data_IF_765245881004
#
_entry.id   IF_765245881004
#
_cell.length_a   1.000
_cell.length_b   1.000
_cell.length_c   1.000
_cell.angle_alpha   90.00
_cell.angle_beta   90.00
_cell.angle_gamma   90.00
#
_symmetry.space_group_name_H-M   'P 1'
#
loop_
_entity.id
_entity.type
_entity.pdbx_description
1 polymer ?
#
# COMPACT_ATOMS: atom_id res chain seq x y z
N UNK A 1 6.75 -9.22 3.84
CA UNK A 1 7.64 -7.73 3.84
C UNK A 1 7.22 -6.95 3.11
N UNK A 2 7.08 -5.65 3.98
CA UNK A 2 6.70 -4.88 3.41
C UNK A 2 8.18 -3.77 3.28
N UNK A 3 8.44 -3.24 2.05
CA UNK A 3 9.31 -2.26 1.72
C UNK A 3 9.02 -0.55 1.95
N UNK A 4 9.79 0.08 2.48
CA UNK A 4 9.59 1.46 2.39
C UNK A 4 9.00 2.15 0.96
N UNK A 5 7.83 2.99 1.12
CA UNK A 5 7.46 3.44 -0.06
C UNK A 5 7.91 4.52 -0.71
N UNK A 6 8.15 4.90 -1.75
CA UNK A 6 9.00 5.71 -2.67
C UNK A 6 8.81 6.47 -4.06
N UNK A 7 8.61 7.48 -3.93
CA UNK A 7 8.96 8.70 -2.89
C UNK A 7 8.25 8.20 -1.27
N UNK A 8 9.29 9.28 -0.14
CA UNK A 8 7.97 9.40 1.14
C UNK A 8 9.30 10.43 1.85
N UNK A 9 8.97 11.63 1.83
CA UNK A 9 7.79 12.11 1.79
C UNK A 9 7.04 12.26 -0.17
N UNK A 10 5.90 11.99 -0.03
CA UNK A 10 5.06 11.64 -1.58
C UNK A 10 4.49 12.99 -1.60
N UNK A 11 3.95 12.82 -3.16
CA UNK A 11 3.35 14.01 -3.52
C UNK A 11 2.49 13.67 -5.02
N UNK A 12 1.36 13.36 -5.25
CA UNK A 12 0.46 12.79 -4.48
C UNK A 12 0.68 11.23 -4.60
N UNK A 13 1.37 10.53 -5.21
CA UNK A 13 1.95 9.44 -5.50
C UNK A 13 2.89 8.57 -5.28
N UNK A 14 2.78 7.59 -4.48
CA UNK A 14 4.09 7.04 -4.07
C UNK A 14 3.79 5.04 -4.74
N UNK A 15 5.24 4.07 -4.63
CA UNK A 15 4.86 3.19 -5.10
C UNK A 15 5.32 1.98 -4.08
N UNK A 16 4.39 1.62 -3.87
CA UNK A 16 4.85 0.37 -2.42
C UNK A 16 4.81 -0.80 -3.26
N UNK A 17 6.29 -1.17 -2.30
CA UNK A 17 6.92 -2.94 -2.88
C UNK A 17 6.70 -3.99 -1.64
N UNK A 18 6.23 -4.70 -2.26
CA UNK A 18 6.29 -5.82 -0.87
C UNK A 18 6.20 -7.28 -1.51
N UNK A 19 6.76 -8.03 -1.04
CA UNK A 19 7.54 -9.34 -1.49
C UNK A 19 6.14 -10.43 -0.57
N UNK A 20 5.61 -11.66 -1.21
CA UNK A 20 5.23 -12.13 -0.70
C UNK A 20 5.93 -13.84 -0.46
N UNK A 21 6.27 -14.57 0.85
CA UNK A 21 6.96 -15.51 1.01
C UNK A 21 6.59 -17.09 -0.06
N UNK A 22 4.92 -16.83 0.50
CA UNK A 22 4.35 -17.71 -0.02
C UNK A 22 3.13 -17.94 -0.83
N UNK A 23 2.56 -18.34 -1.57
CA UNK A 23 0.98 -18.19 -2.47
C UNK A 23 0.08 -18.26 -1.22
N UNK A 24 -0.94 -16.89 -1.90
CA UNK A 24 -2.06 -16.69 -0.65
C UNK A 24 -2.62 -15.80 -0.65
N UNK A 25 -3.85 -15.86 -0.01
CA UNK A 25 -4.63 -14.50 -0.23
C UNK A 25 -3.84 -13.09 0.74
N UNK A 26 -3.75 -11.87 0.07
CA UNK A 26 -3.31 -10.78 0.46
C UNK A 26 -4.10 -9.76 0.61
N UNK A 27 -4.55 -9.17 1.36
CA UNK A 27 -4.60 -8.00 1.87
C UNK A 27 -3.74 -6.32 2.17
N UNK A 28 -4.21 -5.58 1.21
CA UNK A 28 -3.08 -4.14 1.32
C UNK A 28 -4.04 -3.13 1.19
N UNK A 29 -3.60 -2.30 2.57
CA UNK A 29 -5.22 -1.80 3.17
C UNK A 29 -4.37 -0.37 3.71
N UNK A 30 -4.51 0.80 3.16
CA UNK A 30 -4.11 2.57 3.71
C UNK A 30 -5.30 2.61 4.77
N UNK A 31 -4.70 3.00 5.90
CA UNK A 31 -5.44 3.53 7.09
C UNK A 31 -4.66 5.02 7.62
N UNK A 32 -5.64 6.05 7.78
CA UNK A 32 -5.19 7.51 8.37
C UNK A 32 -4.57 6.86 9.59
N UNK A 33 -4.09 7.52 10.39
CA UNK A 33 -3.83 8.48 11.52
C UNK A 33 -4.68 8.13 12.77
N UNK A 34 -6.08 8.15 12.70
CA UNK A 34 -7.33 7.17 13.44
C UNK A 34 -6.99 5.58 13.34
N UNK A 35 -7.11 5.20 12.84
CA UNK A 35 -7.36 3.74 12.00
C UNK A 35 -8.19 3.25 11.52
N UNK A 36 -8.86 4.55 10.81
CA UNK A 36 -9.88 4.41 9.62
C UNK A 36 -9.16 3.64 8.28
N UNK A 37 -9.84 2.86 7.78
CA UNK A 37 -9.34 2.46 6.23
C UNK A 37 -9.98 3.43 5.16
N UNK A 38 -8.59 4.11 4.80
CA UNK A 38 -8.91 4.69 3.61
C UNK A 38 -9.14 4.22 2.07
N UNK A 39 -8.30 2.82 1.86
CA UNK A 39 -8.49 2.70 0.52
C UNK A 39 -8.27 0.99 0.47
N UNK A 40 -8.62 0.49 -0.22
CA UNK A 40 -7.78 -0.90 -0.29
C UNK A 40 -7.19 -0.85 -1.67
N UNK A 41 -5.85 -1.03 -1.75
CA UNK A 41 -4.87 -1.17 -3.13
C UNK A 41 -4.88 -2.85 -3.45
N UNK A 42 -4.87 -3.79 -2.49
CA UNK A 42 -5.05 -5.20 -3.12
C UNK A 42 -5.67 -6.08 -2.18
N UNK A 43 -6.94 -7.10 -2.81
CA UNK A 43 -7.68 -7.73 -2.07
C UNK A 43 -7.74 -9.08 -2.72
N UNK A 44 -6.72 -10.19 -2.76
CA UNK A 44 -6.83 -11.12 -4.19
C UNK A 44 -5.69 -12.17 -3.68
N UNK A 45 -5.81 -12.94 -4.11
CA UNK A 45 -4.90 -14.39 -4.66
C UNK A 45 -3.70 -14.31 -5.17
N UNK A 46 -2.55 -13.93 -4.30
CA UNK A 46 -1.25 -13.83 -5.07
C UNK A 46 -0.43 -15.44 -5.00
N UNK A 47 0.31 -15.18 -6.17
CA UNK A 47 1.74 -16.25 -6.03
C UNK A 47 2.52 -15.83 -5.06
N UNK A 48 4.04 -16.38 -4.18
CA UNK A 48 4.97 -16.28 -4.19
C UNK A 48 6.03 -15.28 -4.87
N UNK A 49 6.41 -14.18 -4.51
CA UNK A 49 7.19 -13.01 -5.12
C UNK A 49 6.89 -11.72 -5.11
N UNK A 50 7.84 -10.68 -5.64
CA UNK A 50 7.74 -9.81 -5.31
C UNK A 50 7.01 -8.66 -6.10
N UNK A 51 5.74 -7.85 -5.52
CA UNK A 51 5.25 -7.04 -5.91
C UNK A 51 5.23 -5.34 -5.52
N UNK A 52 4.69 -4.64 -6.75
CA UNK A 52 4.71 -3.17 -6.73
C UNK A 52 3.24 -2.93 -6.87
N UNK A 53 2.90 -1.97 -6.24
CA UNK A 53 1.65 -1.19 -6.70
C UNK A 53 1.62 0.39 -6.28
N UNK A 54 0.90 1.10 -7.23
CA UNK A 54 1.06 2.39 -7.20
C UNK A 54 -0.02 2.67 -6.33
N UNK A 55 0.26 3.92 -5.37
CA UNK A 55 -0.87 4.70 -4.32
C UNK A 55 -0.86 5.94 -5.00
N UNK A 56 -1.80 6.69 -5.43
CA UNK A 56 -2.66 7.78 -5.79
C UNK A 56 -3.53 8.70 -4.59
N UNK A 57 -2.67 9.32 -3.49
CA UNK A 57 -3.43 10.07 -2.91
C UNK A 57 -4.44 11.39 -3.88
N UNK A 58 -4.75 11.26 -4.88
CA UNK A 58 -4.88 13.17 -5.30
C UNK A 58 -6.12 13.54 -4.47
N UNK A 59 -7.32 12.58 -4.09
CA UNK A 59 -8.79 12.30 -3.70
C UNK A 59 -8.45 12.57 -1.81
N UNK A 60 -7.41 12.42 -1.29
CA UNK A 60 -7.54 12.81 0.15
C UNK A 60 -6.74 13.73 0.56
N UNK A 61 -7.10 13.88 1.58
CA UNK A 61 -6.37 15.52 2.38
C UNK A 61 -5.18 14.97 2.75
N UNK A 62 -4.28 15.84 3.10
CA UNK A 62 -2.88 16.20 3.33
C UNK A 62 -2.71 15.29 4.87
N UNK A 63 -2.16 14.46 4.85
CA UNK A 63 -1.97 13.68 5.96
C UNK A 63 -0.87 12.54 6.42
N UNK A 64 -0.34 11.75 7.01
CA UNK A 64 -0.05 10.60 7.59
C UNK A 64 -0.81 9.34 7.72
N UNK A 65 -0.44 8.59 6.47
CA UNK A 65 -0.64 7.24 6.13
C UNK A 65 0.06 5.80 6.70
N UNK A 66 -0.98 4.91 7.09
CA UNK A 66 -0.17 3.48 7.35
C UNK A 66 -0.46 2.42 6.91
#
# INVERSE_FOLDING_TARGET
HLAQNFPNPFNPTTNIKYSIPEAGKISLIVFNILGEEVVTLANEFKAAGNYEVNFDATELPSGIYF
#
